data_IF_788808948430
#
_entry.id   IF_788808948430
#
_cell.length_a   1.000
_cell.length_b   1.000
_cell.length_c   1.000
_cell.angle_alpha   90.00
_cell.angle_beta   90.00
_cell.angle_gamma   90.00
#
_symmetry.space_group_name_H-M   'P 1'
#
loop_
_entity.id
_entity.type
_entity.pdbx_description
1 polymer ?
#
# COMPACT_ATOMS: atom_id res chain seq x y z
N UNK A 1 25.54 20.21 -48.27
CA UNK A 1 26.73 19.77 -47.53
C UNK A 1 25.62 19.55 -46.20
N UNK A 2 26.00 17.97 -45.79
CA UNK A 2 24.76 17.08 -44.82
C UNK A 2 25.91 17.10 -43.77
N UNK A 3 25.27 17.52 -42.19
CA UNK A 3 25.83 17.18 -40.78
C UNK A 3 25.27 16.02 -40.42
N UNK A 4 26.40 15.07 -40.16
CA UNK A 4 26.08 13.83 -39.84
C UNK A 4 26.35 14.11 -37.98
N UNK A 5 25.04 13.15 -37.36
CA UNK A 5 25.40 13.39 -35.96
C UNK A 5 25.69 12.30 -35.24
N UNK A 6 26.74 12.32 -34.28
CA UNK A 6 27.33 11.49 -33.56
C UNK A 6 26.71 10.34 -33.06
N UNK A 7 26.54 8.93 -33.31
CA UNK A 7 26.16 7.79 -32.73
C UNK A 7 26.24 7.74 -31.30
N UNK A 8 25.23 7.51 -30.71
CA UNK A 8 25.62 7.53 -29.13
C UNK A 8 25.44 5.37 -29.03
N UNK A 9 27.26 5.87 -28.75
CA UNK A 9 27.88 4.46 -28.56
C UNK A 9 26.66 3.58 -27.81
N UNK A 10 26.25 2.76 -27.92
CA UNK A 10 25.79 1.49 -27.32
C UNK A 10 26.92 0.60 -26.51
N UNK A 11 27.21 0.47 -24.89
CA UNK A 11 28.32 -0.07 -24.48
C UNK A 11 27.66 -1.22 -24.37
N UNK A 12 28.49 -2.61 -25.06
CA UNK A 12 28.35 -3.25 -24.63
C UNK A 12 29.41 -4.10 -24.27
N UNK A 13 28.45 -4.41 -22.71
CA UNK A 13 29.24 -5.30 -21.45
C UNK A 13 30.03 -6.64 -22.16
N UNK A 14 30.92 -6.14 -22.57
CA UNK A 14 31.78 -7.65 -23.04
C UNK A 14 32.25 -8.71 -21.71
N UNK A 15 32.26 -7.97 -20.70
CA UNK A 15 32.46 -8.63 -19.87
C UNK A 15 31.65 -9.55 -18.97
N UNK A 16 30.29 -9.51 -19.63
CA UNK A 16 28.84 -10.04 -18.36
C UNK A 16 29.12 -9.74 -17.13
N UNK A 17 29.75 -8.50 -16.18
CA UNK A 17 29.55 -7.93 -15.55
C UNK A 17 28.19 -7.28 -15.21
N UNK A 18 27.54 -6.47 -15.83
CA UNK A 18 26.20 -5.71 -15.89
C UNK A 18 26.40 -4.57 -15.05
N UNK A 19 25.22 -3.47 -15.33
CA UNK A 19 25.34 -2.40 -13.62
C UNK A 19 25.05 -3.54 -12.56
N UNK A 20 26.24 -2.91 -11.94
CA UNK A 20 25.65 -3.35 -10.64
C UNK A 20 25.72 -2.34 -9.31
N UNK A 21 24.61 -2.31 -9.02
CA UNK A 21 24.50 -1.05 -7.80
C UNK A 21 23.02 -0.23 -8.29
N UNK A 22 23.09 0.20 -7.25
CA UNK A 22 21.24 1.19 -7.48
C UNK A 22 21.57 2.05 -8.27
N UNK A 23 20.28 2.02 -9.43
CA UNK A 23 20.43 2.77 -10.78
C UNK A 23 20.27 4.23 -10.34
N UNK A 24 19.41 4.26 -9.00
CA UNK A 24 18.53 5.30 -7.98
C UNK A 24 19.17 5.66 -6.88
N UNK A 25 19.43 7.21 -6.93
CA UNK A 25 19.93 7.32 -5.70
C UNK A 25 18.64 7.55 -4.30
N UNK A 26 18.95 7.13 -3.00
CA UNK A 26 17.96 6.85 -2.33
C UNK A 26 17.84 8.07 -1.79
N UNK A 27 17.64 9.12 -2.31
CA UNK A 27 17.31 10.60 -1.76
C UNK A 27 16.12 11.54 -3.01
N UNK A 28 15.97 10.31 -4.43
CA UNK A 28 14.89 10.39 -5.09
C UNK A 28 13.69 9.71 -4.94
N UNK A 29 12.38 9.95 -5.16
CA UNK A 29 11.44 9.13 -4.73
C UNK A 29 11.16 7.77 -5.22
N UNK A 30 11.62 7.66 -6.52
CA UNK A 30 11.72 6.58 -7.26
C UNK A 30 12.64 5.34 -6.74
N UNK A 31 13.42 5.84 -5.84
CA UNK A 31 14.20 4.83 -4.76
C UNK A 31 12.93 3.78 -3.56
N UNK A 32 11.85 4.74 -3.28
CA UNK A 32 10.87 4.51 -2.56
C UNK A 32 10.61 3.06 -2.74
N UNK A 33 9.86 2.09 -2.17
CA UNK A 33 8.99 0.73 -2.45
C UNK A 33 8.02 1.18 -2.68
N UNK A 34 6.72 0.54 -3.49
CA UNK A 34 5.81 1.10 -3.79
C UNK A 34 4.87 0.81 -2.57
N UNK A 35 5.24 -0.54 -1.81
CA UNK A 35 5.09 -0.39 -0.23
C UNK A 35 4.66 1.10 0.51
N UNK A 36 6.12 1.60 0.77
CA UNK A 36 6.34 3.06 1.02
C UNK A 36 5.54 4.24 0.62
N UNK A 37 5.11 3.85 -0.60
CA UNK A 37 4.67 5.35 -1.43
C UNK A 37 2.93 5.18 -0.63
N UNK A 38 2.74 4.02 -0.75
CA UNK A 38 1.25 3.60 0.00
C UNK A 38 0.71 4.27 1.07
N UNK A 39 2.10 3.75 1.73
CA UNK A 39 2.06 4.30 3.37
C UNK A 39 2.08 5.56 3.53
N UNK A 40 2.70 6.47 2.69
CA UNK A 40 2.81 8.10 2.47
C UNK A 40 1.52 8.23 2.51
N UNK A 41 1.09 7.99 1.41
CA UNK A 41 -0.56 8.25 0.92
C UNK A 41 -1.80 7.69 2.01
N UNK A 42 -1.38 6.75 2.68
CA UNK A 42 -2.52 6.67 3.83
C UNK A 42 -2.01 7.71 4.81
N UNK A 43 -1.10 7.87 5.19
CA UNK A 43 -0.57 8.98 6.60
C UNK A 43 -1.42 10.13 5.54
N UNK A 44 -0.77 10.82 4.97
CA UNK A 44 -1.36 12.12 4.46
C UNK A 44 -2.89 12.65 4.41
N UNK A 45 -3.40 11.03 4.19
CA UNK A 45 -4.93 10.72 4.20
C UNK A 45 -5.65 11.16 5.36
N UNK A 46 -4.96 10.63 6.57
CA UNK A 46 -5.56 9.81 7.74
C UNK A 46 -5.31 11.15 8.00
N UNK A 47 -4.03 12.45 7.90
CA UNK A 47 -4.43 13.52 8.63
C UNK A 47 -5.04 14.55 8.14
N UNK A 48 -5.89 14.24 6.93
CA UNK A 48 -7.03 15.05 6.54
C UNK A 48 -8.58 14.55 6.93
N UNK A 49 -8.41 13.24 7.47
CA UNK A 49 -9.70 12.76 8.13
C UNK A 49 -9.59 13.45 9.34
N UNK A 50 -8.66 13.19 9.67
CA UNK A 50 -8.36 13.42 11.77
C UNK A 50 -8.95 15.17 11.88
N UNK A 51 -8.58 16.09 11.24
CA UNK A 51 -8.58 17.32 11.05
C UNK A 51 -10.38 17.82 10.78
N UNK A 52 -11.42 16.70 10.25
CA UNK A 52 -12.57 17.41 9.87
C UNK A 52 -13.41 16.08 10.99
N UNK A 53 -13.03 14.86 11.15
CA UNK A 53 -13.52 13.78 12.01
C UNK A 53 -12.99 13.61 13.35
N UNK A 54 -12.02 14.26 14.34
CA UNK A 54 -11.50 13.78 15.17
C UNK A 54 -11.99 13.75 16.57
N UNK A 55 -13.42 13.94 16.45
CA UNK A 55 -13.95 13.08 17.27
C UNK A 55 -14.36 11.73 17.23
N UNK A 56 -14.74 11.41 15.91
CA UNK A 56 -15.43 10.38 15.47
C UNK A 56 -14.03 9.07 15.69
N UNK A 57 -13.11 10.11 15.25
CA UNK A 57 -11.72 9.17 15.07
C UNK A 57 -10.62 8.89 16.31
N UNK A 58 -11.35 9.61 17.69
CA UNK A 58 -10.35 9.49 18.42
C UNK A 58 -9.90 8.57 18.86
N UNK A 59 -9.17 7.93 19.41
CA UNK A 59 -8.51 6.81 19.71
C UNK A 59 -8.56 5.58 18.65
N UNK A 60 -8.83 5.82 17.46
CA UNK A 60 -8.84 5.20 16.55
C UNK A 60 -7.53 4.78 15.65
N UNK A 61 -6.69 3.99 15.55
CA UNK A 61 -5.68 3.62 15.09
C UNK A 61 -6.01 2.92 13.11
N UNK A 62 -4.81 3.39 12.02
CA UNK A 62 -4.52 2.88 11.17
C UNK A 62 -3.49 1.83 10.66
N UNK A 63 -4.12 1.03 10.01
CA UNK A 63 -3.05 -0.16 9.40
C UNK A 63 -3.13 -0.37 8.01
N UNK A 64 -1.97 -1.17 7.76
CA UNK A 64 -1.87 -1.40 5.90
C UNK A 64 -1.29 -2.77 6.74
N UNK A 65 -1.93 -3.70 5.82
CA UNK A 65 -1.68 -5.08 5.41
C UNK A 65 -1.96 -5.70 4.23
N UNK A 66 -0.72 -6.15 3.16
CA UNK A 66 -0.66 -6.56 1.89
C UNK A 66 -2.20 -7.52 1.43
N UNK A 67 -2.66 -7.65 1.71
CA UNK A 67 -3.72 -8.72 1.99
C UNK A 67 -4.29 -9.22 2.89
N UNK A 68 -6.02 -9.34 3.01
CA UNK A 68 -6.38 -10.44 3.88
C UNK A 68 -5.83 -11.77 3.97
N UNK A 69 -6.40 -12.06 5.50
CA UNK A 69 -6.31 -13.62 5.55
C UNK A 69 -7.32 -14.17 5.50
N UNK A 70 -7.92 -14.98 4.35
CA UNK A 70 -9.03 -15.84 3.82
C UNK A 70 -8.80 -17.35 4.37
N UNK A 71 -9.86 -17.72 5.09
CA UNK A 71 -10.20 -18.93 5.39
C UNK A 71 -10.99 -19.92 4.38
N UNK A 72 -11.56 -19.23 3.40
CA UNK A 72 -11.94 -20.42 2.16
C UNK A 72 -11.22 -19.78 1.11
N UNK A 73 -11.46 -21.01 0.42
CA UNK A 73 -10.41 -20.90 -0.96
C UNK A 73 -11.26 -20.05 -1.98
N UNK A 74 -12.70 -20.30 -1.81
CA UNK A 74 -13.54 -19.59 -3.28
C UNK A 74 -13.75 -18.55 -2.82
N UNK A 75 -13.67 -17.06 -3.56
CA UNK A 75 -14.26 -16.04 -3.56
C UNK A 75 -16.13 -15.95 -3.42
N UNK A 76 -16.36 -16.64 -3.78
CA UNK A 76 -18.44 -16.57 -4.46
C UNK A 76 -19.01 -17.10 -3.12
N UNK A 77 -17.60 -17.89 -1.92
CA UNK A 77 -18.26 -18.08 -0.91
C UNK A 77 -18.30 -17.60 0.43
N UNK A 78 -17.14 -16.78 0.25
CA UNK A 78 -16.91 -15.62 1.38
C UNK A 78 -17.94 -14.66 1.93
N UNK A 79 -18.38 -14.58 2.60
CA UNK A 79 -20.03 -14.12 3.20
C UNK A 79 -18.69 -12.67 4.55
N UNK A 80 -18.79 -11.71 3.93
CA UNK A 80 -18.12 -10.69 4.58
C UNK A 80 -18.70 -10.17 5.70
N UNK A 81 -18.33 -9.57 7.16
CA UNK A 81 -19.47 -9.01 7.68
C UNK A 81 -19.46 -7.60 7.75
N UNK A 82 -20.42 -6.63 8.43
CA UNK A 82 -20.22 -6.09 9.04
C UNK A 82 -19.74 -4.74 8.70
N UNK A 83 -18.70 -5.13 9.49
CA UNK A 83 -16.97 -4.82 9.72
C UNK A 83 -16.22 -4.55 8.49
N UNK A 84 -16.40 -5.30 7.48
CA UNK A 84 -15.71 -5.37 6.39
C UNK A 84 -16.16 -4.61 4.87
N UNK A 85 -15.62 -3.65 4.32
CA UNK A 85 -15.44 -2.47 3.32
C UNK A 85 -14.98 -3.53 2.41
N UNK A 86 -16.00 -3.90 1.20
CA UNK A 86 -15.71 -4.65 -0.12
C UNK A 86 -15.84 -4.15 -1.01
N UNK A 87 -15.49 -5.00 -2.81
CA UNK A 87 -16.10 -4.33 -3.84
C UNK A 87 -15.51 -5.36 -4.53
N UNK A 88 -17.29 -6.00 -5.43
CA UNK A 88 -17.34 -7.55 -5.65
C UNK A 88 -16.41 -8.64 -5.01
N UNK A 89 -16.88 -8.58 -4.06
CA UNK A 89 -16.61 -9.52 -2.78
C UNK A 89 -15.02 -9.74 -2.03
N UNK A 90 -14.28 -8.38 -2.46
CA UNK A 90 -12.94 -8.54 -2.55
C UNK A 90 -12.36 -7.57 -1.39
N UNK A 91 -12.39 -7.82 0.07
CA UNK A 91 -11.68 -6.79 1.36
C UNK A 91 -11.04 -6.08 0.17
N UNK A 92 -11.67 -4.45 0.98
CA UNK A 92 -10.54 -3.20 0.57
C UNK A 92 -10.56 -2.59 2.18
N UNK A 93 -10.94 -2.76 3.52
CA UNK A 93 -10.85 -2.78 4.60
C UNK A 93 -11.46 -2.96 5.69
N UNK A 94 -10.77 -3.40 6.83
CA UNK A 94 -11.83 -4.07 7.70
C UNK A 94 -11.74 -3.00 9.13
N UNK A 95 -12.52 -2.86 10.01
CA UNK A 95 -13.17 -2.23 11.05
C UNK A 95 -12.64 -3.68 12.00
N UNK A 96 -11.70 -3.61 13.03
CA UNK A 96 -11.63 -3.77 14.54
C UNK A 96 -12.04 -3.42 15.48
N UNK A 97 -13.02 -3.61 16.36
CA UNK A 97 -13.17 -2.77 17.02
C UNK A 97 -12.84 -2.69 18.32
N UNK A 98 -12.66 -1.88 19.22
CA UNK A 98 -11.65 -1.79 20.41
C UNK A 98 -12.02 -3.40 21.03
N UNK A 99 -10.66 -4.08 21.92
CA UNK A 99 -10.80 -5.26 22.65
C UNK A 99 -10.06 -5.62 23.39
N UNK A 100 -10.08 -6.08 24.58
CA UNK A 100 -9.11 -5.99 25.22
C UNK A 100 -8.10 -7.64 24.59
N UNK A 101 -6.81 -7.46 25.06
CA UNK A 101 -6.00 -8.35 24.99
C UNK A 101 -5.92 -9.61 25.88
N UNK A 102 -5.74 -10.62 25.88
CA UNK A 102 -5.46 -12.13 26.35
C UNK A 102 -4.65 -11.54 27.67
N UNK A 103 -3.51 -10.53 27.90
CA UNK A 103 -2.81 -10.07 28.58
C UNK A 103 -3.75 -8.93 29.55
N UNK A 104 -5.07 -8.43 29.21
CA UNK A 104 -5.40 -7.40 29.64
C UNK A 104 -4.77 -6.08 29.09
N UNK A 105 -4.20 -5.97 28.23
CA UNK A 105 -4.10 -5.13 27.93
C UNK A 105 -5.35 -4.39 26.60
N UNK A 106 -5.74 -3.27 26.99
CA UNK A 106 -6.88 -2.28 25.72
C UNK A 106 -6.20 -2.29 24.53
N UNK A 107 -6.74 -2.47 23.47
CA UNK A 107 -6.47 -2.65 22.17
C UNK A 107 -7.48 -1.17 21.37
N UNK A 108 -7.00 -0.33 21.14
CA UNK A 108 -7.78 0.37 20.37
C UNK A 108 -8.48 -0.10 19.27
N UNK A 109 -9.67 0.62 18.46
CA UNK A 109 -10.03 -0.19 17.66
C UNK A 109 -9.28 0.49 16.45
N UNK A 110 -9.42 0.23 15.47
CA UNK A 110 -8.22 -0.08 14.03
C UNK A 110 -9.09 -0.68 12.84
N UNK A 111 -8.82 0.80 11.91
CA UNK A 111 -8.82 0.55 10.68
C UNK A 111 -7.99 -0.25 9.78
N UNK A 112 -7.74 -1.30 9.11
CA UNK A 112 -6.98 -2.06 8.40
C UNK A 112 -7.21 -2.06 6.74
N UNK A 113 -6.59 -1.67 6.12
CA UNK A 113 -6.45 -1.09 5.00
C UNK A 113 -5.73 -2.28 4.15
N UNK A 114 -6.66 -3.03 2.96
CA UNK A 114 -5.50 -3.43 2.22
C UNK A 114 -5.31 -3.20 0.99
N UNK A 115 -3.14 -2.81 1.12
CA UNK A 115 -2.86 -2.38 0.05
C UNK A 115 -3.16 -3.01 -1.52
N UNK A 116 -2.84 -4.42 -1.62
CA UNK A 116 -3.43 -5.00 -3.18
C UNK A 116 -4.34 -4.79 -3.64
N UNK A 117 -5.78 -5.23 -3.18
CA UNK A 117 -6.99 -4.95 -3.28
C UNK A 117 -7.12 -3.70 -3.91
N UNK A 118 -6.48 -2.48 -3.25
CA UNK A 118 -6.85 -0.89 -3.05
C UNK A 118 -6.12 -0.80 -4.29
N UNK A 119 -4.81 -1.29 -4.60
CA UNK A 119 -3.59 -0.52 -5.74
C UNK A 119 -4.65 -1.30 -7.29
N UNK A 120 -4.67 -2.20 -7.33
CA UNK A 120 -5.31 -3.36 -8.10
C UNK A 120 -6.30 -1.76 -8.85
N UNK A 121 -7.55 -1.74 -7.84
CA UNK A 121 -8.74 -0.99 -8.19
C UNK A 121 -8.60 0.34 -8.40
N UNK A 122 -7.23 1.07 -7.85
CA UNK A 122 -7.21 2.33 -8.45
C UNK A 122 -6.56 2.81 -9.74
N UNK A 123 -7.30 3.55 -10.04
CA UNK A 123 -7.35 3.87 -11.93
C UNK A 123 -6.53 4.71 -11.74
N UNK A 124 -6.12 5.35 -11.14
CA UNK A 124 -5.05 6.74 -10.92
C UNK A 124 -4.16 6.88 -9.69
N UNK A 125 -2.69 7.68 -9.53
CA UNK A 125 -2.29 7.29 -8.71
C UNK A 125 -1.86 8.83 -7.90
#
# INVERSE_FOLDING_TARGET
>A
MSRSRPDRSRSRDRRGRGLRGRLVPQTVPLARSRAAQFDDLVLDTVEDLELRWQRELDGVEFAVEDVPYLTTASPDELVHGSDVLEDGNVPLARLLPARLSESGHRLPARIVLYRRPLEIRARDR
#
